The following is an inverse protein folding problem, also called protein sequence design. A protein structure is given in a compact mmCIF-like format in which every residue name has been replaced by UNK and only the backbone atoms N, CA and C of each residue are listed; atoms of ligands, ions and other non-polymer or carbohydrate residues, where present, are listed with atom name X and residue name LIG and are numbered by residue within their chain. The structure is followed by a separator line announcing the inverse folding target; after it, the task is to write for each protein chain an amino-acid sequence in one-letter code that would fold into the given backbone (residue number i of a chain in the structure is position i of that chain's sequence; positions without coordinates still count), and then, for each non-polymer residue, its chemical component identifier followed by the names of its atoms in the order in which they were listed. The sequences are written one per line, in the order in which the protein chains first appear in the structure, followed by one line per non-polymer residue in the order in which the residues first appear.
data_IF_167643091491
#
_entry.id   IF_167643091491
#
_cell.length_a   1.000
_cell.length_b   1.000
_cell.length_c   1.000
_cell.angle_alpha   90.00
_cell.angle_beta   90.00
_cell.angle_gamma   90.00
#
_symmetry.space_group_name_H-M   'P 1'
#
loop_
_entity.id
_entity.type
_entity.pdbx_description
1 polymer ?
#
# COMPACT_ATOMS: atom_id res chain seq x y z
N UNK A 1 -22.19 -9.16 5.05
CA UNK A 1 -20.61 -8.51 4.89
C UNK A 1 -20.80 -7.57 4.58
N UNK A 2 -20.44 -6.50 5.89
CA UNK A 2 -19.83 -5.33 5.87
C UNK A 2 -18.49 -4.97 5.09
N UNK A 3 -19.20 -4.54 3.67
CA UNK A 3 -18.02 -3.76 3.22
C UNK A 3 -17.37 -3.04 3.91
N UNK A 4 -16.26 -3.09 3.94
CA UNK A 4 -15.10 -2.17 4.75
C UNK A 4 -15.10 -0.88 3.20
N UNK A 5 -15.79 -0.05 3.32
CA UNK A 5 -15.36 1.27 2.33
C UNK A 5 -14.24 2.09 3.21
N UNK A 6 -13.18 2.17 2.11
CA UNK A 6 -12.08 2.77 2.83
C UNK A 6 -12.68 4.29 2.47
N UNK A 7 -13.51 5.12 2.47
CA UNK A 7 -14.27 6.01 2.91
C UNK A 7 -13.03 6.97 3.05
N UNK A 8 -12.19 8.08 2.10
CA UNK A 8 -11.63 9.33 2.78
C UNK A 8 -12.65 9.73 4.51
N UNK A 9 -13.78 9.57 4.49
CA UNK A 9 -13.97 10.65 5.77
C UNK A 9 -14.49 9.62 6.56
N UNK A 10 -13.82 7.91 6.67
CA UNK A 10 -13.36 6.85 8.01
C UNK A 10 -12.01 7.98 8.76
N UNK A 11 -12.53 8.85 9.66
CA UNK A 11 -11.69 9.05 10.73
C UNK A 11 -10.93 7.71 11.20
N UNK A 12 -11.24 6.50 11.31
CA UNK A 12 -10.74 5.51 11.82
C UNK A 12 -9.26 4.88 11.51
N UNK A 13 -9.28 5.59 10.04
CA UNK A 13 -8.20 5.25 9.24
C UNK A 13 -7.19 5.98 8.86
N UNK A 14 -5.97 6.13 9.45
CA UNK A 14 -4.82 6.61 9.21
C UNK A 14 -4.76 7.76 7.44
N UNK A 15 -5.00 9.15 7.95
CA UNK A 15 -4.64 10.10 6.89
C UNK A 15 -3.39 10.00 5.69
N UNK A 16 -3.36 9.44 4.73
CA UNK A 16 -2.05 9.28 4.00
C UNK A 16 -2.62 10.09 2.92
N UNK A 17 -1.60 11.58 3.03
CA UNK A 17 -1.55 12.40 2.08
C UNK A 17 -1.53 12.47 0.38
N UNK A 18 -0.20 11.35 0.60
CA UNK A 18 0.23 10.78 -0.49
C UNK A 18 -0.66 9.62 -1.51
N UNK A 19 -1.56 9.50 -1.07
CA UNK A 19 -2.87 8.02 -1.55
C UNK A 19 -2.66 7.87 -3.03
N UNK A 20 -2.64 8.52 -3.24
CA UNK A 20 -2.45 8.81 -5.03
C UNK A 20 -0.93 8.55 -5.35
N UNK A 21 0.25 8.12 -4.50
CA UNK A 21 1.71 7.80 -5.00
C UNK A 21 1.95 6.07 -4.70
N UNK A 22 1.13 5.00 -4.22
CA UNK A 22 1.12 4.31 -4.74
C UNK A 22 2.02 2.97 -5.72
N UNK A 23 3.25 3.50 -6.21
CA UNK A 23 3.80 3.42 -6.91
C UNK A 23 4.88 2.19 -6.97
N UNK A 24 4.15 1.15 -6.11
CA UNK A 24 5.51 0.06 -6.10
C UNK A 24 6.95 0.49 -5.56
N UNK A 25 7.04 1.52 -4.79
CA UNK A 25 7.96 2.57 -4.06
C UNK A 25 8.45 3.33 -5.26
N UNK A 26 9.05 2.84 -6.54
CA UNK A 26 9.31 3.95 -7.45
C UNK A 26 9.18 3.22 -8.92
N UNK A 27 9.36 3.68 -10.02
CA UNK A 27 9.75 2.96 -11.09
C UNK A 27 10.98 1.90 -11.01
N UNK A 28 12.15 3.04 -10.64
CA UNK A 28 13.62 2.35 -10.57
C UNK A 28 13.60 1.61 -9.52
N UNK A 29 12.82 0.94 -8.22
CA UNK A 29 12.73 0.50 -7.22
C UNK A 29 12.02 -1.11 -8.39
N UNK A 30 10.85 -0.73 -8.48
CA UNK A 30 10.29 -1.76 -9.09
C UNK A 30 10.92 -2.93 -10.26
N UNK A 31 11.35 -1.75 -11.03
CA UNK A 31 12.13 -2.68 -11.97
C UNK A 31 13.68 -2.71 -11.91
N UNK A 32 14.47 -2.00 -10.98
CA UNK A 32 15.89 -2.19 -10.89
C UNK A 32 16.20 -2.84 -9.66
N UNK A 33 15.22 -3.09 -8.78
CA UNK A 33 15.59 -3.99 -7.58
C UNK A 33 14.72 -5.01 -7.32
N UNK A 34 13.87 -4.98 -7.50
CA UNK A 34 12.16 -5.55 -7.15
C UNK A 34 12.29 -7.08 -8.33
N UNK A 35 12.88 -6.32 -9.55
CA UNK A 35 12.75 -7.74 -10.38
C UNK A 35 11.03 -7.71 -10.96
N UNK A 36 10.86 -6.65 -11.27
CA UNK A 36 9.37 -6.23 -12.04
C UNK A 36 8.33 -6.27 -10.74
N UNK A 37 8.62 -6.73 -9.83
CA UNK A 37 7.76 -7.29 -8.86
C UNK A 37 7.11 -6.09 -7.98
N UNK A 38 5.54 -6.13 -7.39
CA UNK A 38 4.92 -4.53 -6.64
C UNK A 38 4.24 -5.88 -5.83
N UNK A 39 4.11 -4.58 -4.73
CA UNK A 39 3.02 -5.46 -3.79
C UNK A 39 1.83 -5.35 -4.46
N UNK A 40 0.67 -6.10 -3.06
CA UNK A 40 -0.47 -6.23 -4.32
C UNK A 40 -1.57 -5.11 -3.90
N UNK A 41 -0.92 -4.29 -3.15
CA UNK A 41 -1.63 -2.41 -3.36
C UNK A 41 -1.11 -1.90 -3.28
N UNK A 42 0.17 -1.70 -3.91
CA UNK A 42 0.90 -0.33 -4.67
C UNK A 42 2.14 -0.66 -3.60
N UNK A 43 2.42 -0.87 -2.78
CA UNK A 43 3.65 -1.36 -1.55
C UNK A 43 4.99 -1.10 -2.21
N UNK A 44 5.97 -1.04 -1.84
CA UNK A 44 6.92 -1.94 -2.03
C UNK A 44 6.96 -3.25 -1.54
N UNK A 45 7.51 -4.10 -2.67
CA UNK A 45 7.17 -5.85 -3.20
C UNK A 45 8.40 -6.30 -1.74
N UNK A 46 9.31 -5.62 -1.25
CA UNK A 46 10.21 -5.85 -0.04
C UNK A 46 9.91 -5.52 1.21
N UNK A 47 8.79 -4.90 1.07
CA UNK A 47 8.24 -4.53 2.45
C UNK A 47 7.79 -5.87 3.25
N UNK A 48 7.70 -6.12 4.55
CA UNK A 48 6.97 -7.13 5.27
C UNK A 48 5.78 -7.17 4.92
N UNK A 49 5.36 -8.78 5.10
CA UNK A 49 3.42 -8.73 4.82
C UNK A 49 3.12 -8.70 6.34
N UNK A 50 1.81 -8.11 6.35
CA UNK A 50 1.06 -7.08 5.95
C UNK A 50 1.73 -5.63 6.03
N UNK A 51 2.07 -5.69 4.27
CA UNK A 51 2.56 -4.15 3.61
C UNK A 51 1.43 -2.86 4.12
N UNK A 52 1.98 -1.96 4.15
CA UNK A 52 0.80 -0.50 4.86
C UNK A 52 -0.38 -0.42 4.13
N UNK A 53 -0.16 -0.99 3.08
CA UNK A 53 -1.93 -0.63 2.44
C UNK A 53 -2.30 -2.21 2.35
N UNK A 54 -1.65 -3.29 3.18
CA UNK A 54 -2.51 -4.46 2.93
C UNK A 54 -3.36 -4.63 4.45
N UNK A 55 -4.78 -5.39 3.94
CA UNK A 55 -5.36 -5.72 5.44
C UNK A 55 -4.43 -6.51 6.06
N UNK A 56 -4.47 -6.26 7.55
CA UNK A 56 -4.24 -6.84 8.41
C UNK A 56 -2.64 -6.02 8.86
N UNK A 57 -2.65 -4.84 8.69
CA UNK A 57 -1.59 -4.28 9.45
C UNK A 57 -2.22 -3.56 10.80
N UNK A 58 -1.37 -3.88 11.74
CA UNK A 58 -1.64 -3.60 12.76
C UNK A 58 -0.49 -3.03 13.30
N UNK A 59 -0.58 -0.94 13.24
CA UNK A 59 0.19 0.10 14.18
C UNK A 59 0.11 -0.37 15.07
#
# INVERSE_FOLDING_TARGET
MRTLKLDKDDETIPYCYDDNQLYCASLTVQYGTNDDKCGVFGDDYKNSIPRSNENGVVE
#
